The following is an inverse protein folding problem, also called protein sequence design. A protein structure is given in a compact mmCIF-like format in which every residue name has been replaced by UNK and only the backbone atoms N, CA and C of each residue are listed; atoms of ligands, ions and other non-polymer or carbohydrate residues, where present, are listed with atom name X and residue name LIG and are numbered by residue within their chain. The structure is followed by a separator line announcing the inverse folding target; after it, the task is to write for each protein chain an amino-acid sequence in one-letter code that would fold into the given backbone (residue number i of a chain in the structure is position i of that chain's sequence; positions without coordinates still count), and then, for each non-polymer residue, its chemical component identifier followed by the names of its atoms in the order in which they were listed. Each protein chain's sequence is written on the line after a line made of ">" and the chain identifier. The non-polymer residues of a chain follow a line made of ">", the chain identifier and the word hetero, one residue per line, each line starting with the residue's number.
data_IF_891026411499
#
_entry.id   IF_891026411499
#
_cell.length_a   1.000
_cell.length_b   1.000
_cell.length_c   1.000
_cell.angle_alpha   90.00
_cell.angle_beta   90.00
_cell.angle_gamma   90.00
#
_symmetry.space_group_name_H-M   'P 1'
#
loop_
_entity.id
_entity.type
_entity.pdbx_description
1 polymer ?
#
# COMPACT_ATOMS: atom_id res chain seq x y z
N UNK A 1 -15.64 -5.83 -21.62
CA UNK A 1 -14.43 -6.00 -22.83
C UNK A 1 -14.45 -7.43 -22.59
N UNK A 2 -14.46 -8.07 -23.99
CA UNK A 2 -14.94 -9.77 -23.81
C UNK A 2 -13.69 -10.24 -23.33
N UNK A 3 -13.96 -10.82 -22.12
CA UNK A 3 -12.72 -12.27 -21.36
C UNK A 3 -12.36 -12.99 -22.48
N UNK A 4 -11.48 -13.43 -23.03
CA UNK A 4 -11.10 -14.97 -23.09
C UNK A 4 -11.48 -16.05 -22.03
N UNK A 5 -11.36 -17.39 -23.20
CA UNK A 5 -11.56 -18.66 -22.20
C UNK A 5 -10.22 -18.62 -20.73
N UNK A 6 -9.31 -18.42 -20.88
CA UNK A 6 -8.15 -18.55 -20.52
C UNK A 6 -8.19 -17.52 -19.39
N UNK A 7 -8.77 -15.85 -19.42
CA UNK A 7 -8.72 -15.00 -18.70
C UNK A 7 -10.22 -15.05 -17.47
N UNK A 8 -11.36 -15.98 -18.54
CA UNK A 8 -12.02 -16.63 -16.63
C UNK A 8 -11.97 -17.83 -16.59
N UNK A 9 -11.17 -19.14 -16.63
CA UNK A 9 -10.16 -19.63 -15.77
C UNK A 9 -9.54 -19.23 -14.95
N UNK A 10 -8.64 -18.08 -14.84
CA UNK A 10 -7.43 -17.67 -14.84
C UNK A 10 -8.02 -16.75 -13.16
N UNK A 11 -9.40 -15.88 -13.47
CA UNK A 11 -9.83 -15.36 -12.51
C UNK A 11 -10.15 -16.25 -11.40
N UNK A 12 -10.84 -17.35 -11.20
CA UNK A 12 -11.25 -18.79 -10.67
C UNK A 12 -10.01 -18.80 -9.70
N UNK A 13 -8.39 -18.66 -9.70
CA UNK A 13 -7.54 -19.35 -8.97
C UNK A 13 -7.35 -18.38 -7.83
N UNK A 14 -7.33 -19.36 -6.73
CA UNK A 14 -7.08 -18.37 -5.62
C UNK A 14 -5.64 -18.71 -4.95
N UNK A 15 -5.02 -17.76 -4.92
CA UNK A 15 -3.40 -17.25 -4.59
C UNK A 15 -3.31 -18.15 -3.52
N UNK A 16 -2.42 -18.44 -3.19
CA UNK A 16 -2.24 -19.12 -1.51
C UNK A 16 -1.40 -18.07 -0.79
N UNK A 17 -1.82 -18.23 0.39
CA UNK A 17 -1.45 -17.55 1.18
C UNK A 17 -0.73 -18.17 2.58
N UNK A 18 0.64 -17.55 3.05
CA UNK A 18 0.98 -17.40 3.94
C UNK A 18 0.56 -18.20 5.33
N UNK A 19 0.50 -19.60 6.30
CA UNK A 19 -0.12 -19.85 7.10
C UNK A 19 -0.36 -19.18 8.14
N UNK A 20 0.75 -18.32 8.22
CA UNK A 20 0.54 -16.87 9.55
C UNK A 20 -0.41 -16.29 9.30
N UNK A 21 -0.75 -15.60 7.53
CA UNK A 21 -1.56 -14.82 7.35
C UNK A 21 -3.63 -15.34 6.36
N UNK A 22 -3.60 -16.53 7.36
CA UNK A 22 -4.99 -17.37 6.73
C UNK A 22 -5.48 -16.54 8.17
N UNK A 23 -5.20 -16.36 8.99
CA UNK A 23 -6.33 -15.87 10.74
C UNK A 23 -5.53 -14.57 10.58
N UNK A 24 -5.92 -13.93 11.87
CA UNK A 24 -5.98 -13.01 12.79
C UNK A 24 -4.44 -12.88 13.03
N UNK A 25 -3.51 -11.83 12.98
CA UNK A 25 -2.13 -11.84 13.51
C UNK A 25 -1.82 -11.25 14.44
N UNK A 26 -0.55 -11.21 15.00
CA UNK A 26 -0.05 -10.02 16.36
C UNK A 26 1.11 -10.01 15.40
N UNK A 27 1.55 -8.44 15.46
CA UNK A 27 2.80 -8.07 15.17
C UNK A 27 3.60 -8.47 16.03
N UNK A 28 5.05 -9.00 15.98
CA UNK A 28 6.57 -9.34 16.84
C UNK A 28 7.58 -8.49 16.71
N UNK A 29 7.64 -7.95 17.52
CA UNK A 29 8.96 -6.98 17.16
C UNK A 29 10.28 -7.76 17.18
N UNK A 30 11.08 -7.67 16.44
CA UNK A 30 12.14 -8.03 16.64
C UNK A 30 13.96 -7.01 16.83
N UNK A 31 14.38 -7.31 16.17
CA UNK A 31 15.94 -6.44 16.61
C UNK A 31 15.92 -4.94 15.46
N UNK A 32 15.95 -3.61 16.41
CA UNK A 32 16.13 -2.53 15.82
C UNK A 32 17.15 -2.83 14.26
N UNK A 33 16.50 -1.94 13.67
CA UNK A 33 16.97 -1.93 11.86
C UNK A 33 18.33 -0.98 11.99
N UNK A 34 19.41 -0.95 11.15
CA UNK A 34 20.25 0.27 10.27
C UNK A 34 20.23 0.37 9.15
N UNK A 35 20.75 1.34 8.65
CA UNK A 35 21.13 2.18 7.08
C UNK A 35 22.31 0.97 7.01
N UNK A 36 21.92 0.30 5.65
CA UNK A 36 23.29 -0.23 5.10
C UNK A 36 24.95 0.49 5.12
N UNK A 37 24.60 1.85 4.93
CA UNK A 37 25.63 2.30 4.63
C UNK A 37 24.94 4.17 5.25
N UNK A 38 25.88 5.04 5.91
CA UNK A 38 25.74 6.48 6.11
C UNK A 38 24.68 7.04 7.22
N UNK A 39 25.12 5.84 8.18
CA UNK A 39 24.32 5.78 9.40
C UNK A 39 23.96 7.41 10.32
N UNK A 40 24.57 7.77 10.12
CA UNK A 40 24.71 8.68 10.85
C UNK A 40 24.20 10.29 10.03
N UNK A 41 24.08 9.99 8.63
CA UNK A 41 23.55 11.40 7.50
C UNK A 41 21.86 10.71 7.77
N UNK A 42 21.67 9.05 7.30
CA UNK A 42 20.16 8.90 6.84
C UNK A 42 19.56 9.33 8.55
N UNK A 43 20.27 8.87 10.09
CA UNK A 43 19.51 9.20 10.99
C UNK A 43 18.92 10.90 11.57
N UNK A 44 19.83 11.51 11.01
CA UNK A 44 19.68 12.85 11.04
C UNK A 44 18.17 13.42 9.98
N UNK A 45 18.38 12.32 9.02
CA UNK A 45 17.05 12.55 7.94
C UNK A 45 16.26 12.13 8.42
N UNK A 46 15.85 10.86 9.14
CA UNK A 46 14.38 10.15 9.36
C UNK A 46 15.01 9.98 10.86
N UNK A 47 14.39 11.23 12.01
CA UNK A 47 14.50 11.55 13.04
C UNK A 47 13.59 10.71 13.85
N UNK A 48 12.26 10.45 13.19
CA UNK A 48 11.04 9.55 14.00
C UNK A 48 10.85 8.33 13.25
N UNK A 49 11.84 7.74 12.25
CA UNK A 49 11.29 6.25 11.76
C UNK A 49 12.41 5.63 11.70
N UNK A 50 14.06 6.04 11.61
CA UNK A 50 15.01 5.62 11.60
C UNK A 50 15.69 4.32 13.14
N UNK A 51 15.68 3.11 12.41
CA UNK A 51 15.98 2.10 13.59
C UNK A 51 14.35 1.47 13.84
N UNK A 52 13.29 1.71 13.25
CA UNK A 52 12.18 0.91 13.64
C UNK A 52 12.62 -0.93 13.85
N UNK A 53 11.77 -1.76 14.37
CA UNK A 53 11.99 -2.70 14.79
C UNK A 53 11.85 -3.36 13.35
N UNK A 54 12.27 -5.13 12.56
CA UNK A 54 12.20 -6.30 11.49
C UNK A 54 11.00 -6.16 12.70
N UNK A 55 9.51 -7.00 11.98
CA UNK A 55 8.24 -7.46 12.44
C UNK A 55 7.85 -8.78 11.56
N UNK A 56 8.09 -9.76 13.03
CA UNK A 56 7.21 -10.99 12.14
C UNK A 56 5.64 -10.80 12.45
N UNK A 57 5.29 -12.01 12.21
CA UNK A 57 3.39 -12.32 12.68
C UNK A 57 3.20 -13.63 12.97
N UNK A 58 2.59 -13.94 14.29
CA UNK A 58 2.41 -15.01 14.92
C UNK A 58 0.46 -14.70 14.79
N UNK A 59 0.02 -15.98 14.91
CA UNK A 59 -0.85 -15.87 14.97
C UNK A 59 -1.59 -15.54 16.41
N UNK A 60 -2.80 -14.48 16.49
CA UNK A 60 -3.54 -14.23 17.18
C UNK A 60 -4.35 -15.30 17.87
N UNK A 61 -4.37 -15.72 19.34
CA UNK A 61 -5.02 -16.50 19.63
C UNK A 61 -6.69 -15.96 20.07
N UNK A 62 -6.63 -14.65 20.61
CA UNK A 62 -7.68 -13.49 20.73
C UNK A 62 -8.05 -12.74 20.26
N UNK A 63 -8.43 -12.79 18.86
CA UNK A 63 -8.62 -11.80 18.05
C UNK A 63 -10.34 -10.89 18.54
N UNK A 64 -9.72 -9.48 18.34
CA UNK A 64 -10.60 -8.54 18.35
C UNK A 64 -11.42 -8.00 16.79
N UNK A 65 -12.59 -7.58 16.95
CA UNK A 65 -13.11 -7.19 15.41
C UNK A 65 -12.77 -6.15 15.69
N UNK A 66 -12.09 -6.00 14.52
CA UNK A 66 -11.48 -4.61 13.17
C UNK A 66 -12.77 -3.48 13.54
N UNK A 67 -12.12 -2.26 13.28
CA UNK A 67 -12.89 -1.29 13.41
C UNK A 67 -12.94 -1.38 11.74
N UNK A 68 -14.04 -0.33 10.96
CA UNK A 68 -13.66 -0.59 9.74
C UNK A 68 -12.34 0.66 9.31
N UNK A 69 -11.38 0.46 8.79
CA UNK A 69 -10.65 1.41 7.86
C UNK A 69 -10.52 1.38 6.52
N UNK A 70 -10.18 3.07 6.40
CA UNK A 70 -10.35 3.13 4.71
C UNK A 70 -9.19 3.43 4.44
N UNK A 71 -8.22 3.28 3.14
CA UNK A 71 -6.97 2.60 2.84
C UNK A 71 -6.95 2.91 1.54
N UNK A 72 -5.82 3.60 1.06
CA UNK A 72 -5.47 4.66 -0.10
C UNK A 72 -4.44 3.62 -0.62
N UNK A 73 -4.33 3.65 -2.25
CA UNK A 73 -3.53 2.84 -2.93
C UNK A 73 -2.77 3.51 -3.85
N UNK A 74 -1.39 3.43 -4.13
CA UNK A 74 -0.72 3.94 -5.36
C UNK A 74 -0.17 2.58 -6.07
N UNK A 75 -0.15 2.69 -7.20
CA UNK A 75 0.74 2.18 -8.00
C UNK A 75 1.61 2.78 -8.90
N UNK A 76 3.03 2.80 -8.73
CA UNK A 76 4.04 3.50 -9.09
C UNK A 76 5.31 3.11 -9.71
N UNK A 77 5.71 4.03 -10.96
CA UNK A 77 6.63 3.28 -11.73
C UNK A 77 6.13 2.83 -13.19
N UNK A 78 7.29 1.92 -13.71
CA UNK A 78 6.51 0.75 -14.67
C UNK A 78 5.70 -0.20 -14.14
N UNK A 79 5.00 -1.05 -15.15
CA UNK A 79 4.08 -2.21 -14.62
C UNK A 79 4.96 -3.59 -14.45
N UNK A 80 4.56 -4.01 -13.44
CA UNK A 80 4.97 -5.37 -13.30
C UNK A 80 3.98 -6.45 -13.16
N UNK A 81 4.13 -7.94 -13.48
CA UNK A 81 2.83 -8.65 -13.15
C UNK A 81 2.57 -9.04 -12.05
N UNK A 82 1.07 -8.80 -11.38
CA UNK A 82 0.51 -8.95 -10.61
C UNK A 82 0.33 -7.72 -9.62
N UNK A 83 0.81 -6.26 -9.78
CA UNK A 83 0.44 -5.40 -9.26
C UNK A 83 -0.99 -5.26 -9.21
N UNK A 84 -1.98 -5.97 -9.63
CA UNK A 84 -3.32 -6.07 -9.10
C UNK A 84 -3.61 -7.12 -7.91
N UNK A 85 -3.00 -8.12 -8.12
CA UNK A 85 -3.23 -9.02 -7.06
C UNK A 85 -2.80 -8.20 -5.35
N UNK A 86 -2.24 -7.67 -5.56
CA UNK A 86 -1.68 -7.13 -4.56
C UNK A 86 -2.91 -5.86 -4.05
N UNK A 87 -2.95 -4.99 -4.59
CA UNK A 87 -4.61 -4.32 -4.62
C UNK A 87 -5.81 -5.58 -4.24
N UNK A 88 -6.32 -6.53 -4.96
CA UNK A 88 -7.11 -7.50 -4.61
C UNK A 88 -6.85 -8.43 -3.41
N UNK A 89 -5.51 -8.32 -2.90
CA UNK A 89 -5.28 -8.90 -1.10
C UNK A 89 -5.22 -7.66 -0.32
N UNK A 90 -5.06 -6.21 -0.49
CA UNK A 90 -5.62 -5.29 0.34
C UNK A 90 -6.64 -5.64 0.38
N UNK A 91 -7.73 -5.41 -0.46
CA UNK A 91 -8.83 -4.97 -0.03
C UNK A 91 -9.80 -6.38 0.81
N UNK A 92 -9.32 -7.69 0.25
CA UNK A 92 -9.93 -8.88 0.75
C UNK A 92 -9.26 -8.74 2.11
N UNK A 93 -8.14 -7.99 2.48
CA UNK A 93 -8.03 -8.08 3.90
C UNK A 93 -7.94 -7.55 4.79
N UNK A 94 -8.54 -6.08 4.45
CA UNK A 94 -9.46 -4.89 4.78
C UNK A 94 -10.99 -5.17 5.22
N UNK A 95 -11.73 -5.85 3.88
CA UNK A 95 -12.80 -6.82 4.52
C UNK A 95 -12.82 -7.39 5.50
N UNK A 96 -11.78 -8.54 5.53
CA UNK A 96 -12.06 -9.21 6.22
C UNK A 96 -11.65 -8.89 8.10
N UNK A 97 -11.09 -7.33 7.52
CA UNK A 97 -11.09 -7.07 9.54
C UNK A 97 -12.32 -6.39 9.70
N UNK A 98 -12.53 -5.69 8.81
CA UNK A 98 -14.16 -5.23 8.82
C UNK A 98 -15.10 -4.83 7.05
N UNK A 99 -16.55 -5.28 7.13
CA UNK A 99 -17.12 -5.26 5.73
C UNK A 99 -16.65 -4.08 5.58
N UNK A 100 -17.05 -2.98 6.38
CA UNK A 100 -17.57 -1.12 6.12
C UNK A 100 -15.99 -0.49 5.79
N UNK A 101 -14.76 -1.48 5.89
CA UNK A 101 -13.55 -1.06 5.54
C UNK A 101 -13.75 -0.74 3.81
N UNK A 102 -12.87 0.39 3.37
CA UNK A 102 -12.95 0.90 2.12
C UNK A 102 -11.22 1.05 1.51
N UNK A 103 -11.15 0.73 0.27
CA UNK A 103 -10.24 1.05 -0.44
C UNK A 103 -9.99 2.10 -1.67
N UNK A 104 -9.46 3.12 -1.70
CA UNK A 104 -9.30 4.17 -2.21
C UNK A 104 -8.49 3.90 -3.33
N UNK A 105 -8.28 3.63 -4.86
CA UNK A 105 -7.04 4.02 -5.38
C UNK A 105 -6.46 5.43 -6.45
N UNK A 106 -5.25 5.86 -5.76
CA UNK A 106 -5.22 7.32 -6.43
C UNK A 106 -5.22 6.91 -7.99
N UNK A 107 -5.09 7.83 -8.85
CA UNK A 107 -5.16 7.29 -10.45
C UNK A 107 -3.87 7.97 -10.93
N UNK A 108 -3.05 7.10 -12.14
CA UNK A 108 -1.95 7.12 -12.81
C UNK A 108 -0.64 7.84 -11.60
N UNK A 109 -0.71 6.89 -10.54
CA UNK A 109 0.30 7.04 -9.67
C UNK A 109 0.57 8.13 -8.48
N UNK A 110 1.76 8.52 -7.88
CA UNK A 110 1.22 9.37 -7.00
C UNK A 110 1.05 10.70 -7.23
N UNK A 111 0.63 11.42 -8.62
CA UNK A 111 0.25 12.51 -9.26
C UNK A 111 -1.34 12.75 -9.17
N UNK A 112 -2.00 11.52 -8.97
CA UNK A 112 -3.30 10.64 -8.47
C UNK A 112 -3.58 11.96 -7.25
N UNK A 113 -2.80 11.40 -5.91
CA UNK A 113 -2.57 11.85 -4.73
C UNK A 113 -2.69 13.35 -4.59
N UNK A 114 -1.62 13.96 -5.05
CA UNK A 114 -1.51 15.30 -5.24
C UNK A 114 -2.89 16.23 -6.10
N UNK A 115 -3.39 15.66 -6.98
CA UNK A 115 -4.11 15.88 -7.72
C UNK A 115 -5.50 15.86 -7.71
N UNK A 116 -5.99 14.77 -6.39
CA UNK A 116 -7.31 14.71 -5.76
C UNK A 116 -7.97 13.60 -6.54
N UNK A 117 -7.30 13.00 -7.86
CA UNK A 117 -7.86 11.96 -8.49
C UNK A 117 -7.90 10.69 -8.28
N UNK A 118 -9.19 10.05 -7.58
CA UNK A 118 -8.84 8.61 -6.90
C UNK A 118 -10.44 8.16 -7.80
N UNK A 119 -10.52 6.83 -7.18
CA UNK A 119 -11.49 5.87 -7.53
C UNK A 119 -11.85 4.80 -6.17
N UNK A 120 -13.04 4.79 -5.53
CA UNK A 120 -13.11 3.66 -4.79
C UNK A 120 -13.04 2.34 -5.57
N UNK A 121 -12.47 1.63 -4.67
CA UNK A 121 -12.16 0.09 -5.36
C UNK A 121 -13.17 -0.98 -4.76
N UNK A 122 -14.36 -0.94 -5.54
CA UNK A 122 -15.38 -2.08 -4.83
C UNK A 122 -15.04 -3.51 -5.98
N UNK A 123 -15.92 -3.98 -4.87
CA UNK A 123 -16.27 -5.58 -5.04
C UNK A 123 -16.31 -5.91 -6.56
N UNK A 124 -17.24 -5.57 -7.62
CA UNK A 124 -17.31 -5.16 -9.00
C UNK A 124 -16.14 -4.98 -9.16
N UNK A 125 -15.49 -4.01 -9.29
CA UNK A 125 -13.86 -3.61 -10.26
C UNK A 125 -12.72 -4.44 -9.66
N UNK A 126 -12.97 -4.81 -8.54
CA UNK A 126 -11.79 -5.59 -7.77
C UNK A 126 -11.55 -7.21 -8.46
N UNK A 127 -13.07 -8.07 -8.71
CA UNK A 127 -13.51 -8.95 -9.28
C UNK A 127 -12.92 -8.88 -10.93
N UNK A 128 -13.06 -8.34 -11.21
CA UNK A 128 -12.69 -7.86 -12.68
C UNK A 128 -10.96 -8.52 -13.12
N UNK A 129 -10.69 -7.85 -12.22
CA UNK A 129 -8.97 -7.47 -12.23
C UNK A 129 -7.94 -8.72 -11.48
N UNK A 130 -9.04 -9.40 -10.71
CA UNK A 130 -8.33 -11.02 -9.88
C UNK A 130 -7.18 -11.79 -10.69
N UNK A 131 -6.25 -11.94 -10.66
CA UNK A 131 -5.30 -12.67 -11.19
C UNK A 131 -4.80 -11.94 -12.68
N UNK A 132 -4.95 -11.17 -13.33
CA UNK A 132 -4.50 -10.21 -14.65
C UNK A 132 -3.03 -9.21 -14.38
N UNK A 133 -2.65 -9.56 -15.69
CA UNK A 133 -1.33 -8.28 -15.73
C UNK A 133 -2.00 -6.92 -15.90
N UNK A 134 -1.12 -5.88 -15.89
CA UNK A 134 -1.17 -4.64 -16.27
C UNK A 134 -1.54 -3.98 -15.03
N UNK A 135 -1.40 -2.36 -15.10
CA UNK A 135 -1.39 -1.46 -14.12
C UNK A 135 -2.84 -0.96 -14.55
N UNK A 136 -3.90 -1.39 -14.90
CA UNK A 136 -5.07 -0.67 -15.97
C UNK A 136 -5.86 -0.37 -14.76
N UNK A 137 -6.23 -1.22 -13.72
CA UNK A 137 -7.30 -0.15 -12.69
C UNK A 137 -7.46 0.98 -12.37
N UNK A 138 -5.97 1.53 -12.05
CA UNK A 138 -5.71 2.68 -11.62
C UNK A 138 -5.06 3.89 -12.35
N UNK A 139 -3.91 3.11 -13.32
CA UNK A 139 -3.41 3.10 -13.78
C UNK A 139 -1.66 3.38 -13.05
N UNK A 140 -0.58 4.03 -13.65
CA UNK A 140 0.62 4.28 -12.74
C UNK A 140 1.26 5.55 -13.40
N UNK A 141 2.18 6.33 -12.65
CA UNK A 141 2.86 7.36 -13.09
C UNK A 141 4.15 7.32 -12.26
N UNK A 142 5.39 8.36 -12.69
CA UNK A 142 6.53 8.41 -12.52
C UNK A 142 6.42 9.62 -11.49
N UNK A 143 5.85 10.29 -11.31
CA UNK A 143 5.57 12.11 -10.04
C UNK A 143 6.23 11.34 -9.22
N UNK A 144 7.13 12.50 -8.84
CA UNK A 144 7.83 12.45 -7.60
C UNK A 144 7.45 12.95 -6.27
N UNK A 145 7.14 12.50 -5.45
CA UNK A 145 6.47 13.19 -4.19
C UNK A 145 8.08 13.69 -3.63
N UNK A 146 8.10 14.52 -3.72
CA UNK A 146 9.43 15.25 -2.92
C UNK A 146 9.84 16.54 -2.27
N UNK A 147 8.40 17.38 -2.06
CA UNK A 147 8.31 18.52 -2.18
C UNK A 147 6.90 18.72 -0.69
N UNK A 148 6.84 19.14 0.38
CA UNK A 148 6.01 19.93 1.61
C UNK A 148 4.98 19.99 0.91
N UNK A 149 4.74 20.61 -0.04
CA UNK A 149 3.24 20.99 -0.94
C UNK A 149 2.69 20.20 -1.39
N UNK A 150 3.65 19.09 -2.11
CA UNK A 150 2.66 17.83 -2.27
C UNK A 150 2.15 16.66 -1.44
N UNK A 151 3.17 16.75 -0.04
CA UNK A 151 2.70 15.98 0.82
C UNK A 151 1.75 16.63 1.74
N UNK A 152 1.41 17.81 1.75
CA UNK A 152 0.36 18.55 2.39
C UNK A 152 -0.89 18.25 1.78
N UNK A 153 -1.13 18.47 0.14
CA UNK A 153 -1.79 18.33 -0.73
C UNK A 153 -2.17 17.02 -0.35
N UNK A 154 -1.64 15.79 -0.36
CA UNK A 154 -2.01 14.40 -0.36
C UNK A 154 -2.62 14.14 1.05
N UNK A 155 -2.33 14.95 1.91
CA UNK A 155 -2.57 14.37 3.69
C UNK A 155 -4.13 15.69 3.66
N UNK A 156 -4.35 16.57 2.77
CA UNK A 156 -5.54 17.10 2.65
C UNK A 156 -6.78 15.71 2.06
N UNK A 157 -6.56 15.30 1.33
CA UNK A 157 -7.20 14.20 0.38
C UNK A 157 -7.68 12.89 1.30
N UNK A 158 -6.58 12.52 2.33
CA UNK A 158 -6.22 11.53 2.93
C UNK A 158 -7.49 11.97 4.19
N UNK A 159 -7.23 13.16 4.66
CA UNK A 159 -8.15 13.44 5.88
C UNK A 159 -9.67 13.22 5.77
N UNK A 160 -9.71 13.77 4.34
CA UNK A 160 -11.35 14.15 3.66
C UNK A 160 -11.91 12.82 3.32
N UNK A 161 -11.04 11.54 2.95
CA UNK A 161 -11.70 10.55 2.69
C UNK A 161 -11.62 9.53 4.29
N UNK A 162 -10.96 9.89 5.66
CA UNK A 162 -11.04 9.31 6.68
C UNK A 162 -9.56 8.00 6.30
N UNK A 163 -8.93 8.41 5.08
CA UNK A 163 -7.83 7.33 4.64
C UNK A 163 -6.54 7.40 5.94
N UNK A 164 -6.36 6.19 6.89
CA UNK A 164 -5.46 5.89 7.62
C UNK A 164 -4.26 5.74 7.64
N UNK A 165 -4.31 4.94 6.04
CA UNK A 165 -2.83 3.86 5.59
C UNK A 165 -2.96 4.25 4.43
N UNK A 166 -1.67 4.55 3.43
CA UNK A 166 -1.48 4.52 1.94
C UNK A 166 -0.57 3.75 1.84
N UNK A 167 -0.87 2.96 0.86
CA UNK A 167 0.05 1.47 0.19
C UNK A 167 0.78 2.44 -0.80
N UNK A 168 2.07 2.19 -1.40
CA UNK A 168 2.71 2.81 -2.40
C UNK A 168 3.22 1.06 -3.00
N UNK A 169 2.82 0.85 -4.31
CA UNK A 169 3.33 -0.48 -4.64
C UNK A 169 4.39 0.08 -5.80
N UNK A 170 5.70 0.20 -5.93
CA UNK A 170 6.75 0.76 -6.54
C UNK A 170 8.07 0.19 -6.57
N UNK A 171 8.96 0.72 -6.90
CA UNK A 171 10.51 0.50 -7.52
C UNK A 171 11.11 1.07 -5.98
N UNK A 172 12.50 1.11 -5.95
CA UNK A 172 13.35 1.68 -5.07
C UNK A 172 13.13 3.21 -4.97
N UNK A 173 12.98 4.04 -6.33
CA UNK A 173 12.51 4.97 -6.28
C UNK A 173 11.31 5.71 -5.75
N UNK A 174 10.06 5.19 -5.53
CA UNK A 174 8.60 4.54 -5.06
C UNK A 174 9.09 4.67 -3.37
N UNK A 175 9.48 3.49 -3.10
CA UNK A 175 9.70 3.12 -1.75
C UNK A 175 11.03 4.29 -1.10
N UNK A 176 11.70 5.08 -1.79
CA UNK A 176 12.32 6.45 -1.17
C UNK A 176 11.02 7.78 -1.07
N UNK A 177 10.38 7.59 -1.98
CA UNK A 177 9.05 8.70 -1.66
C UNK A 177 8.39 8.07 -0.82
N UNK A 178 7.80 7.03 -0.51
CA UNK A 178 6.83 6.65 0.59
C UNK A 178 7.85 6.48 2.02
N UNK A 179 8.88 6.12 2.21
CA UNK A 179 10.23 6.28 3.02
C UNK A 179 9.97 8.21 3.38
N UNK A 180 10.43 8.81 3.19
CA UNK A 180 10.11 10.60 3.16
C UNK A 180 9.26 10.88 3.76
N UNK A 181 7.85 10.10 2.76
CA UNK A 181 6.13 10.88 3.37
C UNK A 181 6.11 10.28 4.54
N UNK A 182 6.27 8.98 4.95
CA UNK A 182 6.01 8.36 6.56
C UNK A 182 6.73 9.45 7.36
N UNK A 183 7.99 9.12 6.92
CA UNK A 183 8.97 10.28 7.98
C UNK A 183 8.09 11.64 8.35
N UNK A 184 7.85 12.39 6.88
CA UNK A 184 7.04 13.38 7.07
C UNK A 184 5.77 13.50 7.93
N UNK A 185 4.96 12.78 7.94
CA UNK A 185 4.11 12.42 8.33
C UNK A 185 3.68 11.80 10.11
N UNK A 186 5.00 11.33 10.14
CA UNK A 186 4.73 10.59 11.33
C UNK A 186 5.58 12.09 11.94
N UNK A 187 6.37 12.93 11.92
CA UNK A 187 6.72 14.17 12.28
C UNK A 187 5.89 15.19 12.51
N UNK A 188 5.00 15.39 11.79
CA UNK A 188 3.79 15.97 12.10
C UNK A 188 2.65 15.15 12.95
N UNK A 189 2.54 14.27 13.45
CA UNK A 189 1.61 13.41 13.81
C UNK A 189 0.22 13.30 13.06
N UNK A 190 0.41 12.99 11.60
CA UNK A 190 -1.17 13.24 10.81
C UNK A 190 -1.56 12.29 10.98
N UNK A 191 -1.41 10.93 11.75
CA UNK A 191 -1.86 9.84 12.27
C UNK A 191 -2.74 9.55 10.96
N UNK A 192 -1.81 9.21 9.46
CA UNK A 192 -1.69 8.22 8.89
C UNK A 192 -0.45 6.97 8.35
N UNK A 193 -0.67 5.96 8.60
CA UNK A 193 0.43 5.17 8.11
C UNK A 193 0.66 5.30 6.60
N UNK A 194 2.33 4.87 6.50
CA UNK A 194 2.52 5.22 4.66
C UNK A 194 3.31 3.44 5.00
N UNK A 195 2.98 3.03 4.14
CA UNK A 195 3.43 1.36 3.86
C UNK A 195 4.07 1.35 2.43
N UNK A 196 5.49 0.68 2.26
CA UNK A 196 5.78 0.44 0.76
C UNK A 196 5.83 -1.23 0.47
N UNK A 197 4.99 -1.29 -0.97
CA UNK A 197 5.34 -2.95 -1.40
C UNK A 197 6.35 -2.85 -3.10
N UNK A 198 7.20 -3.70 -2.42
CA UNK A 198 8.78 -3.81 -3.55
C UNK A 198 8.12 -4.11 -4.40
N UNK A 199 8.13 -3.45 -6.05
CA UNK A 199 7.58 -3.88 -7.08
C UNK A 199 8.89 -3.65 -8.22
N UNK A 200 9.44 -4.49 -8.79
CA UNK A 200 10.29 -4.18 -10.37
C UNK A 200 10.22 -5.52 -10.99
N UNK A 201 10.78 -5.41 -12.04
CA UNK A 201 10.60 -6.66 -13.14
C UNK A 201 12.36 -6.80 -13.41
N UNK A 202 12.88 -6.07 -12.39
CA UNK A 202 14.66 -5.87 -12.32
C UNK A 202 15.04 -6.90 -11.49
N UNK A 203 14.86 -7.39 -10.95
CA UNK A 203 15.58 -7.95 -10.01
C UNK A 203 15.76 -7.29 -8.66
#
# INVERSE_FOLDING_TARGET
>A
MKKSALQIARASYQPKLPVALTGSVKAVEGKPTHSVADQEEISKLFPNTYGLPELTFEKNPNPVPGKPINVGVILSGGQAPGGHNVICGLFDGIKKINRDSRLYGFLMGPGGLVDHKYIELTADIIDEYRNTGGFDIIGSGRTKLEKKEQFDKGLEILKELGITALVIIGGDDSNTNAAILAEYYKGIGAGVQVLGCPKTIDG
#
